data_IF_874286308449
#
_entry.id   IF_874286308449
#
_cell.length_a   1.000
_cell.length_b   1.000
_cell.length_c   1.000
_cell.angle_alpha   90.00
_cell.angle_beta   90.00
_cell.angle_gamma   90.00
#
_symmetry.space_group_name_H-M   'P 1'
#
loop_
_entity.id
_entity.type
_entity.pdbx_description
1 polymer ?
#
# COMPACT_ATOMS: atom_id res chain seq x y z
N UNK A 1 8.51 -19.36 -0.80
CA UNK A 1 8.54 -18.25 -0.50
C UNK A 1 9.63 -17.34 -1.41
N UNK A 2 9.27 -15.88 -1.78
CA UNK A 2 10.36 -15.06 -2.66
C UNK A 2 11.24 -14.58 -1.97
N UNK A 3 11.78 -13.97 -1.80
CA UNK A 3 13.64 -13.72 -1.29
C UNK A 3 12.45 -12.29 -1.51
N UNK A 4 13.59 -11.61 -0.12
CA UNK A 4 12.81 -10.07 0.37
C UNK A 4 13.02 -9.26 -1.08
N UNK A 5 14.68 -9.19 -1.51
CA UNK A 5 15.06 -9.25 -2.74
C UNK A 5 14.22 -8.72 -3.67
N UNK A 6 13.69 -10.29 -4.32
CA UNK A 6 12.71 -10.13 -5.03
C UNK A 6 11.26 -9.61 -5.37
N UNK A 7 10.50 -9.15 -4.09
CA UNK A 7 9.45 -8.61 -3.30
C UNK A 7 9.69 -7.40 -3.46
N UNK A 8 11.34 -6.63 -3.39
CA UNK A 8 11.52 -5.13 -3.17
C UNK A 8 11.83 -4.99 -4.18
N UNK A 9 12.16 -5.56 -5.31
CA UNK A 9 12.26 -5.34 -6.91
C UNK A 9 10.83 -4.96 -7.35
N UNK A 10 9.89 -5.97 -7.15
CA UNK A 10 8.77 -5.85 -8.15
C UNK A 10 7.95 -5.13 -7.54
N UNK A 11 7.62 -4.57 -5.99
CA UNK A 11 7.44 -3.42 -5.52
C UNK A 11 7.89 -1.97 -6.03
N UNK A 12 9.10 -1.69 -6.24
CA UNK A 12 9.81 -1.01 -7.23
C UNK A 12 9.31 -0.59 -8.54
N UNK A 13 8.72 -1.80 -8.93
CA UNK A 13 8.66 -1.81 -10.71
C UNK A 13 6.93 -1.54 -10.58
N UNK A 14 6.73 -1.16 -9.77
CA UNK A 14 4.56 -1.13 -9.36
C UNK A 14 4.61 0.42 -9.59
N UNK A 15 4.09 0.85 -11.33
CA UNK A 15 4.06 2.06 -11.70
C UNK A 15 2.72 2.01 -12.32
N UNK A 16 1.49 1.93 -12.11
CA UNK A 16 0.19 2.02 -12.64
C UNK A 16 0.46 3.47 -13.13
N UNK A 17 -0.25 2.59 -14.70
CA UNK A 17 -0.64 4.29 -15.20
C UNK A 17 -1.95 5.33 -14.79
N UNK A 18 -2.29 4.63 -13.97
CA UNK A 18 -3.80 5.28 -13.64
C UNK A 18 -3.20 5.38 -12.00
N UNK A 19 -4.40 6.20 -11.39
CA UNK A 19 -4.18 6.53 -10.04
C UNK A 19 -5.71 5.00 -9.11
N UNK A 20 -4.09 3.91 -8.46
CA UNK A 20 -4.82 3.35 -7.90
C UNK A 20 -6.12 3.61 -6.61
N UNK A 21 -7.04 2.73 -6.65
CA UNK A 21 -7.84 2.74 -5.80
C UNK A 21 -7.55 1.61 -4.36
N UNK A 22 -7.27 2.04 -3.54
CA UNK A 22 -7.38 0.57 -2.41
C UNK A 22 -7.75 1.05 -1.38
N UNK A 23 -8.84 -0.01 -0.60
CA UNK A 23 -9.60 -0.11 0.15
C UNK A 23 -8.90 -1.05 1.71
N UNK A 24 -8.68 -0.43 2.56
CA UNK A 24 -8.45 -0.96 3.73
C UNK A 24 -9.19 -1.17 4.79
N UNK A 25 -9.81 -2.04 5.49
CA UNK A 25 -10.37 -2.65 6.40
C UNK A 25 -9.26 -3.12 7.39
N UNK A 26 -9.93 -2.44 8.68
CA UNK A 26 -8.21 -2.11 9.51
C UNK A 26 -6.94 -1.50 9.65
N UNK A 27 -7.56 -0.58 8.65
CA UNK A 27 -6.01 0.22 8.17
C UNK A 27 -5.87 1.45 9.32
N UNK A 28 -6.28 1.45 10.63
CA UNK A 28 -5.98 2.36 11.21
C UNK A 28 -4.93 2.41 12.29
N UNK A 29 -4.39 1.29 12.47
CA UNK A 29 -3.54 0.92 13.42
C UNK A 29 -2.89 -0.27 13.00
N UNK A 30 -1.65 -0.94 13.89
CA UNK A 30 -0.53 -2.02 13.38
C UNK A 30 -0.56 -2.17 12.00
N UNK A 31 -1.04 -3.66 11.30
CA UNK A 31 0.09 -4.06 10.13
C UNK A 31 -1.19 -3.18 9.51
N UNK A 32 -1.95 -2.79 9.72
CA UNK A 32 -3.31 -2.45 8.51
C UNK A 32 -2.89 -0.68 8.13
N UNK A 33 -2.28 -0.17 9.35
CA UNK A 33 -1.82 1.27 9.09
C UNK A 33 -0.15 1.14 8.47
N UNK A 34 1.13 -0.08 8.71
CA UNK A 34 1.38 -0.37 7.76
C UNK A 34 1.37 -0.32 6.40
N UNK A 35 0.75 -1.08 6.17
CA UNK A 35 0.31 -1.63 4.81
C UNK A 35 -0.25 -0.20 3.73
N UNK A 36 -0.74 0.87 4.76
CA UNK A 36 -1.30 2.14 4.35
C UNK A 36 -0.24 2.83 3.88
N UNK A 37 0.75 3.50 4.82
CA UNK A 37 1.49 3.73 4.68
C UNK A 37 2.84 3.55 3.40
N UNK A 38 2.91 1.85 3.43
CA UNK A 38 4.35 1.81 2.44
C UNK A 38 3.49 1.72 1.28
N UNK A 39 2.08 2.10 0.81
CA UNK A 39 1.31 1.87 -0.61
C UNK A 39 1.42 3.30 -0.58
N UNK A 40 0.74 4.58 0.28
CA UNK A 40 1.44 5.42 -0.01
C UNK A 40 2.75 6.51 -0.10
N UNK A 41 3.74 5.90 0.38
CA UNK A 41 4.53 5.93 -0.12
C UNK A 41 5.35 5.63 -1.28
N UNK A 42 4.77 4.40 -1.54
CA UNK A 42 5.20 3.37 -3.36
C UNK A 42 4.24 4.43 -4.39
N UNK A 43 3.12 4.91 -4.21
CA UNK A 43 2.60 5.74 -4.87
C UNK A 43 3.02 7.13 -4.90
N UNK A 44 3.58 7.68 -4.22
CA UNK A 44 4.21 8.86 -3.80
C UNK A 44 2.65 9.86 -3.55
N UNK A 45 2.00 9.52 -3.20
CA UNK A 45 0.70 10.12 -2.78
C UNK A 45 -0.56 9.89 -3.69
N UNK A 46 -0.23 9.50 -5.21
CA UNK A 46 -0.58 9.19 -6.08
C UNK A 46 -1.37 8.08 -6.01
N UNK A 47 -2.30 7.71 -4.70
CA UNK A 47 -3.14 6.95 -4.49
C UNK A 47 -4.83 7.09 -3.94
N UNK A 48 -5.81 6.86 -4.62
CA UNK A 48 -6.92 7.27 -3.37
C UNK A 48 -7.07 6.04 -2.23
N UNK A 49 -6.84 6.48 -0.98
CA UNK A 49 -7.02 5.27 -0.25
C UNK A 49 -8.24 4.99 0.70
N UNK A 50 -8.91 4.29 1.01
CA UNK A 50 -10.18 4.67 1.68
C UNK A 50 -9.83 3.72 3.20
N UNK A 51 -9.79 3.73 4.23
CA UNK A 51 -9.87 3.67 5.13
C UNK A 51 -11.12 2.97 6.09
N UNK A 52 -11.19 1.78 6.17
CA UNK A 52 -12.76 1.27 7.18
C UNK A 52 -12.12 1.14 8.67
N UNK A 53 -12.34 1.69 9.59
CA UNK A 53 -11.95 0.95 10.95
C UNK A 53 -13.64 1.13 11.66
N UNK A 54 -13.48 0.93 12.89
CA UNK A 54 -14.43 0.89 13.55
C UNK A 54 -14.60 1.84 14.75
N UNK A 55 -13.46 2.55 14.81
CA UNK A 55 -12.61 2.87 16.23
C UNK A 55 -13.11 2.23 17.48
#
# INVERSE_FOLDING_TARGET
>A
MPTLATAEASNAGFAPSYIPVAVFAGGTSGVGQGMVEALARQTKGRAHIVLIGRN
#
